data_IF_074891349539
#
_entry.id   IF_074891349539
#
_cell.length_a   1.000
_cell.length_b   1.000
_cell.length_c   1.000
_cell.angle_alpha   90.00
_cell.angle_beta   90.00
_cell.angle_gamma   90.00
#
_symmetry.space_group_name_H-M   'P 1'
#
loop_
_entity.id
_entity.type
_entity.pdbx_description
1 polymer ?
#
# COMPACT_ATOMS: atom_id res chain seq x y z
N UNK A 1 28.52 -2.84 -5.14
CA UNK A 1 27.51 -3.39 -5.49
C UNK A 1 26.43 -3.43 -4.37
N UNK A 2 26.82 -4.33 -2.87
CA UNK A 2 26.25 -4.30 -1.89
C UNK A 2 25.98 -3.14 -1.02
N UNK A 3 26.85 -2.57 -0.55
CA UNK A 3 26.64 -0.83 -0.03
C UNK A 3 25.44 -0.29 -0.82
N UNK A 4 25.33 -0.08 -1.89
CA UNK A 4 24.35 0.67 -2.93
C UNK A 4 23.10 0.02 -2.86
N UNK A 5 23.06 -1.44 -2.25
CA UNK A 5 21.51 -2.35 -2.34
C UNK A 5 21.49 -1.71 -0.79
N UNK A 6 22.45 -1.82 0.39
CA UNK A 6 21.76 -1.82 1.70
C UNK A 6 21.33 -0.22 1.84
N UNK A 7 21.82 0.77 1.11
CA UNK A 7 21.45 2.32 0.94
C UNK A 7 20.36 2.32 0.41
N UNK A 8 19.78 2.09 -0.81
CA UNK A 8 18.67 1.85 -0.96
C UNK A 8 17.65 0.99 -0.33
N UNK A 9 17.80 0.37 0.40
CA UNK A 9 16.82 -0.84 1.12
C UNK A 9 16.85 0.41 2.15
N UNK A 10 17.30 0.67 2.87
CA UNK A 10 17.23 1.89 3.94
C UNK A 10 16.90 3.19 4.31
N UNK A 11 17.43 3.57 3.02
CA UNK A 11 17.16 5.42 2.48
C UNK A 11 15.55 5.64 3.13
N UNK A 12 15.60 6.71 3.90
CA UNK A 12 14.49 7.18 3.74
C UNK A 12 14.15 8.51 2.87
N UNK A 13 12.97 8.40 2.49
CA UNK A 13 12.30 9.04 1.11
C UNK A 13 11.28 10.20 1.79
N UNK A 14 10.95 10.38 2.81
CA UNK A 14 10.18 11.49 3.61
C UNK A 14 9.07 10.71 4.27
N UNK A 15 8.57 11.41 4.96
CA UNK A 15 7.75 10.16 6.03
C UNK A 15 7.95 9.48 6.84
N UNK A 16 7.11 8.20 6.89
CA UNK A 16 7.53 6.54 6.87
C UNK A 16 7.56 5.99 5.99
N UNK A 17 8.55 6.36 4.51
CA UNK A 17 8.97 5.59 3.60
C UNK A 17 9.97 5.10 4.01
N UNK A 18 10.43 4.29 4.35
CA UNK A 18 12.11 3.43 4.07
C UNK A 18 11.86 2.57 2.86
N UNK A 19 13.30 2.65 2.34
CA UNK A 19 13.70 2.08 1.15
C UNK A 19 12.90 2.40 -0.39
N UNK A 20 14.03 2.15 -1.25
CA UNK A 20 13.61 2.67 -2.82
C UNK A 20 12.43 1.80 -3.41
N UNK A 21 11.75 0.79 -3.14
CA UNK A 21 11.10 -0.22 -3.39
C UNK A 21 9.73 0.32 -2.88
N UNK A 22 9.54 1.02 -1.48
CA UNK A 22 8.56 1.58 -1.01
C UNK A 22 8.16 2.49 -1.88
N UNK A 23 9.44 3.48 -1.89
CA UNK A 23 8.80 4.88 -2.35
C UNK A 23 9.05 4.73 -3.45
N UNK A 24 9.27 4.37 -4.68
CA UNK A 24 8.77 3.59 -5.75
C UNK A 24 7.11 3.63 -5.84
N UNK A 25 6.84 2.61 -5.10
CA UNK A 25 5.56 2.39 -4.99
C UNK A 25 4.49 3.44 -4.32
N UNK A 26 4.92 4.33 -3.34
CA UNK A 26 4.43 5.01 -2.99
C UNK A 26 4.21 6.45 -3.54
N UNK A 27 5.08 6.80 -4.50
CA UNK A 27 4.96 8.08 -5.54
C UNK A 27 4.85 7.70 -6.43
N UNK A 28 4.80 6.90 -7.11
CA UNK A 28 4.50 5.92 -8.91
C UNK A 28 3.58 5.17 -8.80
N UNK A 29 3.78 3.81 -8.45
CA UNK A 29 3.24 2.80 -8.21
C UNK A 29 3.30 1.96 -9.10
N UNK A 30 4.79 2.18 -9.06
CA UNK A 30 5.48 0.86 -9.92
C UNK A 30 6.34 -0.05 -9.38
N UNK A 31 7.26 -0.99 -9.74
CA UNK A 31 8.72 -1.08 -9.36
C UNK A 31 9.77 -0.31 -10.08
N UNK A 32 10.84 -0.17 -9.14
CA UNK A 32 12.08 0.33 -9.08
C UNK A 32 12.62 0.73 -11.00
N UNK A 33 12.67 -0.32 -11.29
CA UNK A 33 12.91 -0.80 -12.65
C UNK A 33 12.61 -0.54 -13.87
N UNK A 34 11.07 0.00 -13.61
CA UNK A 34 10.51 0.84 -14.63
C UNK A 34 9.94 2.14 -14.42
N UNK A 35 10.80 2.92 -13.24
CA UNK A 35 11.08 4.29 -13.33
C UNK A 35 11.44 5.01 -14.72
N UNK A 36 11.01 6.26 -15.18
CA UNK A 36 11.42 7.55 -15.65
C UNK A 36 12.33 7.84 -14.95
N UNK A 37 13.69 8.59 -15.81
CA UNK A 37 14.91 9.44 -15.39
C UNK A 37 14.36 10.19 -14.45
N UNK A 38 13.13 10.98 -14.70
CA UNK A 38 12.19 12.11 -14.00
C UNK A 38 12.20 11.55 -12.50
N UNK A 39 11.60 10.22 -12.58
CA UNK A 39 11.01 9.49 -11.59
C UNK A 39 12.34 8.79 -10.51
N UNK A 40 13.37 8.82 -11.32
CA UNK A 40 14.39 7.74 -10.71
C UNK A 40 15.13 8.86 -10.19
N UNK A 41 15.69 10.11 -11.21
CA UNK A 41 16.11 11.39 -10.48
C UNK A 41 15.42 11.94 -8.96
N UNK A 42 14.51 12.08 -9.20
CA UNK A 42 13.26 12.43 -7.52
C UNK A 42 13.75 11.53 -7.19
N UNK A 43 14.11 10.33 -7.05
CA UNK A 43 14.01 9.31 -5.57
C UNK A 43 15.23 9.24 -5.05
N UNK A 44 16.22 9.76 -6.02
CA UNK A 44 17.81 9.94 -5.78
C UNK A 44 18.25 11.00 -4.67
N UNK A 45 17.27 12.43 -5.33
CA UNK A 45 17.52 13.55 -4.12
C UNK A 45 16.87 13.48 -3.11
N UNK A 46 16.08 12.60 -3.18
CA UNK A 46 15.03 12.86 -1.59
C UNK A 46 15.56 12.67 -0.29
N UNK A 47 16.44 11.54 0.04
CA UNK A 47 17.18 10.79 1.17
C UNK A 47 17.77 12.09 1.47
N UNK A 48 18.68 13.30 0.42
CA UNK A 48 19.34 13.88 1.48
C UNK A 48 18.37 15.29 2.29
N UNK A 49 17.41 15.61 2.58
CA UNK A 49 16.66 15.75 3.27
C UNK A 49 15.03 16.13 2.94
N UNK A 50 14.75 14.60 3.32
CA UNK A 50 13.59 13.90 3.60
C UNK A 50 12.83 14.70 4.53
N UNK A 51 12.96 14.95 5.42
CA UNK A 51 11.79 16.03 6.25
C UNK A 51 11.60 17.01 5.62
N UNK A 52 12.35 17.85 4.85
CA UNK A 52 12.17 19.45 4.49
C UNK A 52 11.79 19.58 3.23
N UNK A 53 12.17 18.41 2.38
CA UNK A 53 12.02 18.57 1.08
C UNK A 53 11.06 16.96 0.45
N UNK A 54 10.39 17.32 0.08
CA UNK A 54 9.28 16.01 0.17
C UNK A 54 8.13 16.31 -1.12
N UNK A 55 7.19 15.45 -1.90
CA UNK A 55 6.27 16.07 -3.06
C UNK A 55 5.15 16.67 -2.06
N UNK A 56 5.24 16.53 -0.92
CA UNK A 56 4.02 17.43 -0.04
C UNK A 56 4.75 18.86 0.18
N UNK A 57 5.75 19.11 0.02
CA UNK A 57 6.56 20.07 0.91
C UNK A 57 7.65 20.71 0.38
N UNK A 58 7.60 22.07 -0.39
CA UNK A 58 8.55 23.03 -0.87
C UNK A 58 9.26 22.12 -2.15
N UNK A 59 8.11 21.88 -2.70
CA UNK A 59 7.80 21.25 -4.09
C UNK A 59 8.65 22.00 -4.78
N UNK A 60 8.67 23.08 -5.51
CA UNK A 60 9.61 23.86 -6.12
C UNK A 60 11.03 23.83 -5.64
N UNK A 61 11.83 23.35 -4.73
CA UNK A 61 12.87 23.16 -4.33
C UNK A 61 13.52 21.80 -4.61
N UNK A 62 12.27 21.38 -4.33
CA UNK A 62 12.62 19.20 -4.80
C UNK A 62 12.68 18.84 -6.49
N UNK A 63 11.81 19.92 -7.28
CA UNK A 63 11.80 19.94 -8.73
C UNK A 63 13.30 20.72 -9.26
N UNK A 64 13.62 21.77 -8.52
CA UNK A 64 15.01 22.35 -8.82
C UNK A 64 16.13 21.45 -8.31
N UNK A 65 15.93 20.64 -7.38
CA UNK A 65 17.34 19.99 -7.26
C UNK A 65 17.32 18.15 -8.47
N UNK A 66 15.96 17.73 -8.40
CA UNK A 66 15.59 16.91 -9.45
C UNK A 66 16.28 17.44 -10.94
N UNK A 67 15.98 18.48 -11.28
CA UNK A 67 15.93 18.63 -12.53
C UNK A 67 17.68 19.23 -12.59
N UNK A 68 18.35 19.93 -11.83
CA UNK A 68 19.91 19.98 -11.36
C UNK A 68 20.79 18.76 -11.50
N UNK A 69 20.09 17.64 -11.15
CA UNK A 69 20.82 16.08 -11.29
C UNK A 69 20.59 15.69 -12.56
N UNK A 70 19.66 16.11 -13.25
CA UNK A 70 19.10 15.67 -14.33
C UNK A 70 20.12 16.46 -15.34
N UNK A 71 20.21 17.22 -15.25
CA UNK A 71 21.38 18.38 -16.17
C UNK A 71 22.86 18.02 -15.96
N UNK A 72 22.81 17.27 -14.56
CA UNK A 72 24.27 16.84 -14.00
C UNK A 72 24.99 15.46 -14.85
N UNK A 73 23.45 14.25 -14.97
CA UNK A 73 23.72 13.44 -15.64
C UNK A 73 23.98 13.32 -17.20
N UNK A 74 23.08 14.43 -17.75
CA UNK A 74 23.68 14.62 -18.97
C UNK A 74 24.80 15.25 -19.36
N UNK A 75 25.36 16.19 -18.78
CA UNK A 75 26.38 17.16 -18.70
C UNK A 75 27.77 15.55 -18.72
N UNK A 76 27.52 14.49 -17.98
CA UNK A 76 28.34 13.30 -18.25
C UNK A 76 28.40 12.31 -18.66
N UNK A 77 27.22 13.11 -19.68
CA UNK A 77 26.91 11.57 -20.79
C UNK A 77 26.24 10.36 -20.69
N UNK A 78 25.86 10.47 -19.77
CA UNK A 78 25.10 9.09 -18.96
C UNK A 78 23.63 9.23 -19.72
N UNK A 79 22.95 10.33 -19.51
CA UNK A 79 21.93 10.91 -20.21
C UNK A 79 21.92 11.13 -22.07
N UNK A 80 20.88 11.05 -22.43
CA UNK A 80 20.86 11.69 -24.13
C UNK A 80 20.08 12.71 -24.07
N UNK A 81 20.51 13.69 -24.97
CA UNK A 81 19.42 15.35 -24.97
C UNK A 81 17.77 15.31 -24.82
N UNK A 82 17.24 14.07 -25.88
CA UNK A 82 16.19 14.07 -26.30
C UNK A 82 15.47 13.74 -24.66
N UNK A 83 16.71 12.69 -23.80
CA UNK A 83 15.71 12.18 -22.54
C UNK A 83 15.70 12.72 -21.48
N UNK A 84 16.59 13.99 -21.47
CA UNK A 84 16.79 15.28 -20.81
C UNK A 84 15.24 16.04 -21.17
N UNK A 85 15.56 16.30 -21.88
CA UNK A 85 14.30 17.29 -22.44
C UNK A 85 12.63 16.83 -22.16
N UNK A 86 12.39 15.11 -22.32
CA UNK A 86 11.58 14.56 -21.40
C UNK A 86 11.48 14.26 -20.37
N UNK A 87 12.11 14.45 -19.95
CA UNK A 87 12.55 14.10 -17.83
C UNK A 87 12.50 15.55 -17.43
N UNK A 88 12.55 16.47 -18.07
CA UNK A 88 12.45 17.86 -17.30
C UNK A 88 10.86 18.17 -17.65
N UNK A 89 10.00 17.53 -18.65
CA UNK A 89 8.73 18.18 -18.47
C UNK A 89 7.50 17.12 -17.45
N UNK A 90 8.48 16.36 -16.98
CA UNK A 90 7.74 14.88 -16.14
C UNK A 90 7.22 16.76 -14.74
N UNK A 91 6.10 16.22 -14.28
CA UNK A 91 5.46 16.97 -13.52
C UNK A 91 6.17 16.18 -11.81
N UNK A 92 6.43 16.78 -11.23
CA UNK A 92 6.46 15.85 -9.59
C UNK A 92 5.16 15.25 -8.83
N UNK A 93 4.94 14.30 -8.63
CA UNK A 93 3.62 13.34 -8.03
C UNK A 93 3.02 14.21 -6.98
N UNK A 94 1.77 14.12 -6.94
CA UNK A 94 1.01 14.89 -6.10
C UNK A 94 1.02 15.06 -4.35
N UNK A 95 1.42 13.37 -4.53
CA UNK A 95 1.02 13.19 -2.65
C UNK A 95 1.60 11.67 -2.92
N UNK A 96 1.90 11.04 -2.01
CA UNK A 96 2.34 9.82 -1.66
C UNK A 96 1.11 8.85 -1.97
N UNK A 97 0.81 7.92 -2.52
CA UNK A 97 -0.51 6.91 -3.16
C UNK A 97 -0.51 6.36 -1.84
N UNK A 98 -2.15 6.28 -1.45
CA UNK A 98 -2.00 5.38 -0.17
C UNK A 98 -1.79 3.96 -0.53
N UNK A 99 -0.91 3.01 0.40
CA UNK A 99 -1.21 1.85 0.72
C UNK A 99 -2.26 0.70 0.10
N UNK A 100 -2.56 -0.23 -0.99
CA UNK A 100 -3.48 -0.80 -1.60
C UNK A 100 -3.70 -1.87 -0.03
N UNK A 101 -4.73 -1.20 1.20
CA UNK A 101 -4.76 -2.50 2.06
C UNK A 101 -5.96 -2.86 1.90
N UNK A 102 -5.73 -4.23 0.95
CA UNK A 102 -6.63 -5.04 0.38
C UNK A 102 -7.10 -5.88 1.41
N UNK A 103 -6.35 -6.37 2.77
CA UNK A 103 -6.78 -7.00 3.92
C UNK A 103 -6.33 -6.76 5.11
N UNK A 104 -6.54 -5.38 5.55
CA UNK A 104 -5.33 -4.68 6.99
C UNK A 104 -5.78 -5.60 7.77
N UNK A 105 -7.06 -6.43 8.40
CA UNK A 105 -7.00 -6.99 9.68
C UNK A 105 -6.20 -8.45 9.61
N UNK A 106 -6.71 -8.96 8.60
CA UNK A 106 -5.14 -10.07 7.78
C UNK A 106 -4.01 -9.75 8.04
N UNK A 107 -3.36 -8.73 7.64
CA UNK A 107 -2.17 -8.16 7.65
C UNK A 107 -1.55 -8.07 9.21
N UNK A 108 -2.26 -7.38 9.94
CA UNK A 108 -2.39 -6.94 11.54
C UNK A 108 -2.41 -8.52 12.59
N UNK A 109 -3.38 -9.47 11.85
CA UNK A 109 -2.58 -10.71 12.60
C UNK A 109 -1.79 -11.68 12.17
N UNK A 110 -1.38 -11.46 11.04
CA UNK A 110 -0.22 -12.47 10.34
C UNK A 110 1.46 -11.23 10.78
N UNK A 111 1.35 -9.98 10.99
CA UNK A 111 2.31 -9.73 11.48
C UNK A 111 3.08 -9.44 12.83
N UNK A 112 1.71 -10.03 13.61
CA UNK A 112 1.59 -9.79 15.35
C UNK A 112 2.49 -11.58 15.21
N UNK A 113 2.43 -12.75 14.00
CA UNK A 113 2.56 -14.26 14.71
C UNK A 113 3.93 -14.65 13.49
N UNK A 114 4.08 -13.93 12.70
CA UNK A 114 5.30 -14.19 11.62
C UNK A 114 6.36 -12.84 12.03
N UNK A 115 7.69 -13.44 12.00
CA UNK A 115 8.75 -12.76 11.61
C UNK A 115 9.29 -12.39 10.72
N UNK A 116 8.44 -12.90 9.26
CA UNK A 116 8.86 -12.77 8.30
C UNK A 116 8.83 -11.29 7.27
N UNK A 117 9.53 -10.65 6.85
CA UNK A 117 9.33 -9.89 6.27
C UNK A 117 8.33 -9.54 5.12
N UNK A 118 8.39 -10.76 4.05
CA UNK A 118 7.16 -10.40 3.02
C UNK A 118 6.76 -11.95 3.48
N UNK A 119 5.42 -11.79 3.24
CA UNK A 119 3.75 -12.55 3.78
C UNK A 119 3.47 -13.45 2.48
N UNK A 120 3.50 -14.29 1.71
CA UNK A 120 3.07 -14.62 0.54
C UNK A 120 1.88 -15.28 1.28
N UNK A 121 0.37 -14.78 0.98
CA UNK A 121 -0.96 -15.66 1.21
C UNK A 121 -1.60 -16.48 0.38
N UNK A 122 -2.51 -16.84 0.09
CA UNK A 122 -3.03 -17.55 -1.04
C UNK A 122 -4.78 -16.63 -1.29
N UNK A 123 -4.35 -15.25 -1.04
CA UNK A 123 -5.83 -14.42 -1.45
C UNK A 123 -5.54 -14.10 -3.14
N UNK A 124 -6.98 -13.96 -3.48
CA UNK A 124 -6.78 -13.73 -4.62
C UNK A 124 -7.52 -12.15 -4.96
N UNK A 125 -6.30 -11.25 -5.07
CA UNK A 125 -6.37 -9.60 -5.33
C UNK A 125 -7.34 -9.16 -5.76
N UNK A 126 -7.91 -9.86 -6.75
CA UNK A 126 -9.15 -9.52 -7.60
C UNK A 126 -10.64 -9.78 -6.69
N UNK A 127 -10.68 -10.78 -6.37
CA UNK A 127 -11.73 -11.32 -5.45
C UNK A 127 -11.86 -10.33 -4.45
N UNK A 128 -10.64 -10.14 -3.45
CA UNK A 128 -10.63 -9.25 -2.57
C UNK A 128 -11.14 -7.99 -2.67
N UNK A 129 -10.80 -7.20 -3.99
CA UNK A 129 -11.49 -5.78 -4.17
C UNK A 129 -12.38 -5.98 -4.06
N UNK A 130 -13.17 -7.12 -5.26
CA UNK A 130 -14.73 -7.09 -5.32
C UNK A 130 -15.33 -7.77 -3.68
N UNK A 131 -14.89 -8.85 -3.09
CA UNK A 131 -15.49 -8.51 -1.77
C UNK A 131 -15.63 -7.35 -0.85
N UNK A 132 -14.85 -6.75 -1.08
CA UNK A 132 -14.47 -5.82 0.11
C UNK A 132 -15.41 -4.65 -0.47
N UNK A 133 -15.26 -4.06 -1.46
CA UNK A 133 -16.46 -3.97 -2.12
C UNK A 133 -17.90 -3.71 -1.99
N UNK A 134 -18.50 -5.28 -2.04
CA UNK A 134 -19.67 -5.38 -1.75
C UNK A 134 -20.08 -5.77 -0.07
N UNK A 135 -19.04 -5.92 0.58
CA UNK A 135 -18.99 -5.61 2.05
C UNK A 135 -19.03 -4.72 2.35
N UNK A 136 -18.78 -3.50 1.92
CA UNK A 136 -19.06 -2.03 2.36
C UNK A 136 -20.35 -1.64 1.65
N UNK A 137 -20.75 -1.57 0.58
CA UNK A 137 -22.27 -1.50 0.02
C UNK A 137 -22.95 -2.07 0.70
N UNK A 138 -22.92 -3.23 1.26
CA UNK A 138 -24.12 -3.88 1.83
C UNK A 138 -23.73 -3.56 3.32
N UNK A 139 -22.98 -3.16 4.04
CA UNK A 139 -22.45 -2.73 5.41
C UNK A 139 -23.24 -0.84 5.18
N UNK A 140 -23.18 -0.50 4.03
CA UNK A 140 -23.99 0.85 4.31
C UNK A 140 -25.32 0.70 4.66
N UNK A 141 -26.14 -0.35 3.60
CA UNK A 141 -27.46 -0.35 4.16
C UNK A 141 -27.67 -1.22 5.39
N UNK A 142 -27.39 -2.43 6.21
CA UNK A 142 -26.97 -3.08 7.30
C UNK A 142 -27.22 -1.51 8.33
N UNK A 143 -26.36 -0.50 7.87
CA UNK A 143 -26.05 0.55 9.34
C UNK A 143 -27.57 1.06 9.59
N UNK A 144 -28.39 1.03 8.37
CA UNK A 144 -29.48 1.93 8.60
C UNK A 144 -30.06 1.49 9.53
N UNK A 145 -30.52 0.38 10.09
CA UNK A 145 -30.89 -0.88 10.46
C UNK A 145 -30.28 -1.05 11.87
N UNK A 146 -28.95 -0.33 12.12
CA UNK A 146 -28.29 -0.58 12.94
C UNK A 146 -27.12 -1.43 13.18
N UNK A 147 -26.44 -2.12 12.23
CA UNK A 147 -25.93 -2.87 12.31
C UNK A 147 -24.54 -2.15 11.19
N UNK A 148 -23.60 -1.65 12.42
CA UNK A 148 -22.45 -0.98 11.88
C UNK A 148 -21.14 -2.10 11.48
N UNK A 149 -21.46 -3.26 11.55
CA UNK A 149 -19.62 -4.17 11.39
C UNK A 149 -19.79 -5.23 10.52
N UNK A 150 -19.20 -5.33 9.27
CA UNK A 150 -19.48 -6.48 8.33
C UNK A 150 -18.20 -7.61 8.19
N UNK A 151 -18.13 -8.62 8.09
CA UNK A 151 -16.96 -9.56 7.68
C UNK A 151 -17.57 -10.55 6.97
N UNK A 152 -16.23 -10.93 5.89
CA UNK A 152 -16.55 -11.86 4.93
C UNK A 152 -15.33 -12.76 4.96
N UNK A 153 -15.70 -14.01 4.82
CA UNK A 153 -14.09 -14.81 4.38
C UNK A 153 -14.87 -15.62 3.68
N UNK A 154 -14.19 -15.56 2.11
CA UNK A 154 -14.24 -16.72 0.85
C UNK A 154 -13.48 -17.56 1.39
N UNK A 155 -14.09 -19.03 1.25
CA UNK A 155 -13.17 -20.06 0.93
C UNK A 155 -12.96 -21.26 -0.10
N UNK A 156 -12.25 -21.51 -1.00
CA UNK A 156 -12.01 -22.66 -1.94
C UNK A 156 -12.53 -23.88 -0.97
N UNK A 157 -13.21 -24.13 -1.18
CA UNK A 157 -13.61 -25.77 -0.64
C UNK A 157 -12.72 -26.98 -1.10
N UNK A 158 -12.48 -27.03 -2.37
CA UNK A 158 -11.52 -28.08 -2.95
C UNK A 158 -9.87 -27.80 -2.25
N UNK A 159 -9.41 -27.13 -2.41
CA UNK A 159 -8.28 -26.52 -1.96
C UNK A 159 -7.98 -25.57 -0.64
N UNK A 160 -9.26 -25.98 -0.40
CA UNK A 160 -8.80 -25.40 1.30
C UNK A 160 -8.52 -24.32 1.70
N UNK A 161 -8.41 -23.40 0.88
CA UNK A 161 -7.81 -22.05 1.13
C UNK A 161 -8.89 -20.90 0.94
N UNK A 162 -8.47 -19.70 2.08
CA UNK A 162 -8.61 -18.78 1.75
C UNK A 162 -8.45 -17.44 0.62
N UNK A 163 -9.71 -17.70 -0.06
CA UNK A 163 -9.27 -16.89 -1.38
C UNK A 163 -9.70 -15.21 -1.17
N UNK A 164 -10.48 -14.85 -0.16
CA UNK A 164 -10.82 -13.33 0.40
C UNK A 164 -11.00 -13.17 1.62
N UNK A 165 -10.62 -12.17 2.25
CA UNK A 165 -10.58 -12.52 3.62
C UNK A 165 -10.58 -10.75 4.04
N UNK A 166 -12.11 -10.38 4.27
CA UNK A 166 -12.86 -8.88 5.14
C UNK A 166 -13.06 -8.87 6.63
N UNK A 167 -11.84 -8.69 7.40
CA UNK A 167 -11.87 -8.95 8.66
C UNK A 167 -12.86 -7.61 9.35
N UNK A 168 -13.23 -6.92 8.84
CA UNK A 168 -14.03 -5.75 9.21
C UNK A 168 -14.58 -5.01 8.14
N UNK A 169 -16.14 -4.59 8.14
CA UNK A 169 -16.01 -3.14 7.24
C UNK A 169 -16.95 -2.50 7.96
N UNK A 170 -16.49 -1.44 9.09
CA UNK A 170 -17.45 -0.56 9.56
C UNK A 170 -17.81 0.52 9.35
N UNK A 171 -19.25 0.78 9.48
CA UNK A 171 -19.64 2.16 9.24
C UNK A 171 -20.36 3.04 10.53
N UNK A 172 -19.74 4.21 10.63
CA UNK A 172 -20.22 5.00 11.42
C UNK A 172 -18.87 5.43 11.90
N UNK A 173 -18.81 5.60 13.42
CA UNK A 173 -17.84 6.37 14.23
C UNK A 173 -16.73 5.11 13.98
N UNK A 174 -15.33 5.28 13.56
CA UNK A 174 -14.49 3.92 13.44
C UNK A 174 -14.17 3.75 15.13
N UNK A 175 -13.91 4.48 16.11
CA UNK A 175 -13.92 4.14 17.35
C UNK A 175 -14.96 3.64 17.75
N UNK A 176 -16.39 4.15 18.17
CA UNK A 176 -17.32 3.32 18.86
C UNK A 176 -17.70 2.54 18.25
N UNK A 177 -17.42 1.51 17.35
CA UNK A 177 -17.93 0.85 16.34
C UNK A 177 -16.70 -0.54 16.27
N UNK A 178 -15.79 0.41 16.55
CA UNK A 178 -14.71 -0.88 16.68
C UNK A 178 -13.68 -1.31 15.12
N UNK A 179 -13.56 -0.27 14.33
CA UNK A 179 -13.37 -0.18 12.88
C UNK A 179 -12.16 -1.53 12.88
N UNK A 180 -11.00 -1.01 13.69
CA UNK A 180 -9.76 -2.05 13.77
C UNK A 180 -10.15 -3.67 13.95
N UNK A 181 -11.04 -3.69 14.63
CA UNK A 181 -10.97 -4.93 14.87
C UNK A 181 -11.34 -5.94 14.52
N UNK A 182 -10.60 -7.63 13.89
CA UNK A 182 -11.13 -8.31 13.46
C UNK A 182 -12.06 -8.79 13.62
N UNK A 183 -13.54 -9.16 13.53
CA UNK A 183 -14.53 -10.00 13.80
C UNK A 183 -14.55 -11.03 13.30
N UNK A 184 -14.04 -11.26 11.83
CA UNK A 184 -14.07 -12.44 11.26
C UNK A 184 -13.01 -13.68 11.92
N UNK A 185 -12.30 -13.11 12.54
CA UNK A 185 -11.84 -14.44 13.75
C UNK A 185 -12.19 -14.31 15.57
N UNK A 186 -13.07 -13.06 15.56
CA UNK A 186 -13.58 -12.91 17.03
C UNK A 186 -14.42 -14.12 17.45
N UNK A 187 -14.24 -15.00 18.60
CA UNK A 187 -15.42 -15.84 18.91
C UNK A 187 -16.70 -15.33 18.66
N UNK A 188 -17.76 -16.06 18.74
CA UNK A 188 -19.29 -15.73 18.32
C UNK A 188 -19.89 -16.99 19.05
N UNK A 189 -20.71 -16.96 19.32
CA UNK A 189 -22.19 -17.84 19.10
C UNK A 189 -22.72 -18.51 17.94
N UNK A 190 -22.41 -19.78 18.03
CA UNK A 190 -22.64 -20.58 16.72
C UNK A 190 -23.54 -20.98 16.04
N UNK A 191 -24.91 -19.96 16.88
CA UNK A 191 -25.89 -19.64 16.32
C UNK A 191 -26.54 -21.19 15.78
N UNK A 192 -27.19 -21.76 14.43
CA UNK A 192 -27.69 -22.83 13.83
C UNK A 192 -27.17 -23.40 13.01
N UNK A 193 -25.35 -22.53 12.71
CA UNK A 193 -24.48 -23.52 12.23
C UNK A 193 -24.13 -24.77 12.42
N UNK A 194 -24.49 -25.64 13.93
CA UNK A 194 -24.83 -26.27 14.39
C UNK A 194 -25.38 -27.30 13.96
N UNK A 195 -26.95 -26.63 13.75
CA UNK A 195 -27.60 -27.92 13.16
C UNK A 195 -27.57 -29.25 12.66
N UNK A 196 -26.53 -29.02 11.38
CA UNK A 196 -25.92 -30.03 10.75
C UNK A 196 -25.48 -31.14 11.20
N UNK A 197 -25.12 -30.72 12.42
CA UNK A 197 -24.13 -31.70 13.32
C UNK A 197 -24.86 -32.54 14.52
N UNK A 198 -26.22 -32.03 14.59
CA UNK A 198 -27.49 -32.43 15.93
C UNK A 198 -28.43 -32.77 15.49
N UNK A 199 -28.30 -33.33 13.88
CA UNK A 199 -29.65 -34.20 13.30
C UNK A 199 -29.00 -35.13 12.01
#
# INVERSE_FOLDING_TARGET
PEILVHYASRAPFGGNIVGLRAASWRYFGREPGALSWAEAALLAVLPNSPSLIHPGRNRERLLAKRDALLQQLHRQGAMAEADLRLALMEPLPAAPRPLAGLAPHLLNTLSKTSTQRLLTTTLDADLQRRVQELARQHGRRLARDGVHNVAVVVIDHQQRQTRAYVGNVSHGDPVEYGAAVDIASAPRSTGSVLKPLLY
#
